data_IF_479164474092
#
_entry.id   IF_479164474092
#
_cell.length_a   1.000
_cell.length_b   1.000
_cell.length_c   1.000
_cell.angle_alpha   90.00
_cell.angle_beta   90.00
_cell.angle_gamma   90.00
#
_symmetry.space_group_name_H-M   'P 1'
#
loop_
_entity.id
_entity.type
_entity.pdbx_description
1 polymer ?
#
# COMPACT_ATOMS: atom_id res chain seq x y z
N UNK A 1 14.30 30.51 1.50
CA UNK A 1 14.86 29.57 1.11
C UNK A 1 16.04 30.84 0.72
N UNK A 2 17.73 30.54 0.85
CA UNK A 2 17.99 32.17 0.76
C UNK A 2 18.59 32.13 -0.51
N UNK A 3 18.30 33.69 -1.12
CA UNK A 3 18.35 34.24 -1.93
C UNK A 3 19.57 34.16 -2.58
N UNK A 4 20.69 33.78 -2.97
CA UNK A 4 22.14 33.59 -2.94
C UNK A 4 22.40 34.06 -4.37
N UNK A 5 23.26 35.53 -4.72
CA UNK A 5 23.32 35.93 -5.81
C UNK A 5 24.29 36.38 -6.19
N UNK A 6 25.18 35.23 -7.27
CA UNK A 6 27.16 35.97 -7.43
C UNK A 6 26.70 37.10 -8.62
N UNK A 7 27.34 38.21 -8.13
CA UNK A 7 28.20 39.20 -9.19
C UNK A 7 29.45 38.69 -9.48
N UNK A 8 29.24 39.29 -10.64
CA UNK A 8 31.11 38.81 -11.39
C UNK A 8 31.49 39.67 -12.56
N UNK A 9 32.48 40.46 -12.33
CA UNK A 9 32.87 41.76 -13.30
C UNK A 9 33.83 42.44 -12.37
N UNK A 10 34.59 42.34 -13.51
CA UNK A 10 36.38 43.01 -13.48
C UNK A 10 36.47 44.05 -13.11
N UNK A 11 35.14 44.96 -13.02
CA UNK A 11 35.25 46.20 -12.69
C UNK A 11 34.72 46.36 -10.84
N UNK A 12 35.15 46.89 -10.30
CA UNK A 12 35.10 47.14 -8.86
C UNK A 12 33.89 47.95 -8.53
N UNK A 13 33.75 49.44 -9.22
CA UNK A 13 32.92 50.31 -9.36
C UNK A 13 31.42 49.67 -9.90
N UNK A 14 31.53 48.59 -10.89
CA UNK A 14 30.13 48.15 -11.58
C UNK A 14 29.97 47.25 -10.26
N UNK A 15 30.63 46.44 -9.68
CA UNK A 15 30.32 45.58 -8.89
C UNK A 15 29.88 45.95 -7.42
N UNK A 16 30.37 47.48 -7.33
CA UNK A 16 29.61 48.58 -5.84
C UNK A 16 28.45 48.36 -6.14
N UNK A 17 28.00 49.38 -7.90
CA UNK A 17 26.73 49.61 -8.27
C UNK A 17 26.05 48.64 -7.91
N UNK A 18 26.00 47.52 -8.69
CA UNK A 18 25.34 46.26 -8.13
C UNK A 18 25.14 46.06 -7.00
N UNK A 19 25.74 45.77 -5.83
CA UNK A 19 25.83 45.42 -4.38
C UNK A 19 24.92 46.85 -3.83
N UNK A 20 24.98 48.62 -4.33
CA UNK A 20 24.67 49.01 -3.84
C UNK A 20 22.61 49.41 -3.91
N UNK A 21 22.99 48.94 -5.05
CA UNK A 21 21.21 48.71 -5.90
C UNK A 21 20.26 47.47 -5.16
N UNK A 22 21.29 46.76 -5.44
CA UNK A 22 20.84 44.96 -4.78
C UNK A 22 20.35 44.92 -3.00
N UNK A 23 21.09 45.53 -2.39
CA UNK A 23 21.70 45.42 -1.10
C UNK A 23 19.84 45.15 -0.15
N UNK A 24 19.14 46.36 -0.96
CA UNK A 24 17.82 46.49 0.14
C UNK A 24 17.02 45.43 -0.40
N UNK A 25 17.30 44.28 -1.54
CA UNK A 25 16.06 43.44 -2.05
C UNK A 25 15.69 41.73 -1.01
N UNK A 26 16.90 42.32 -0.35
CA UNK A 26 17.03 40.42 0.77
C UNK A 26 17.49 39.58 -0.13
N UNK A 27 18.33 39.63 -1.11
CA UNK A 27 19.92 39.01 -1.52
C UNK A 27 21.06 38.95 -0.34
N UNK A 28 21.26 37.29 -0.82
CA UNK A 28 22.65 37.19 -0.22
C UNK A 28 23.33 37.76 -1.41
N UNK A 29 24.58 38.76 -1.04
CA UNK A 29 25.07 38.89 -2.31
C UNK A 29 26.65 38.43 -2.27
N UNK A 30 27.28 37.53 -3.70
CA UNK A 30 28.70 37.23 -3.33
C UNK A 30 29.37 38.24 -4.54
N UNK A 31 30.36 38.30 -4.40
CA UNK A 31 31.18 39.03 -5.55
C UNK A 31 32.37 38.57 -5.80
N UNK A 32 32.85 38.35 -7.15
CA UNK A 32 33.83 37.93 -7.30
C UNK A 32 34.76 39.12 -8.86
N UNK A 33 35.65 39.14 -8.57
CA UNK A 33 36.43 40.38 -9.35
C UNK A 33 36.98 39.37 -10.76
N UNK A 34 37.15 37.79 -11.63
CA UNK A 34 36.94 37.11 -11.70
C UNK A 34 36.07 35.63 -12.00
N UNK A 35 36.06 35.86 -13.32
CA UNK A 35 35.49 34.27 -13.82
C UNK A 35 36.29 33.04 -12.78
N UNK A 36 37.06 33.06 -12.74
CA UNK A 36 38.08 32.32 -11.74
C UNK A 36 37.22 32.02 -10.16
N UNK A 37 37.90 33.20 -9.78
CA UNK A 37 37.07 33.32 -8.82
C UNK A 37 35.50 33.28 -8.23
N UNK A 38 34.84 33.52 -9.48
CA UNK A 38 33.41 33.30 -10.05
C UNK A 38 33.40 32.11 -9.42
N UNK A 39 34.00 31.15 -9.76
CA UNK A 39 33.78 29.46 -10.36
C UNK A 39 34.39 28.87 -8.88
N UNK A 40 34.92 29.74 -7.74
CA UNK A 40 35.31 28.89 -6.45
C UNK A 40 34.50 29.26 -5.83
N UNK A 41 33.58 30.41 -6.01
CA UNK A 41 32.48 30.84 -4.96
C UNK A 41 31.26 30.05 -5.19
N UNK A 42 31.00 29.92 -6.95
CA UNK A 42 29.70 28.63 -7.40
C UNK A 42 29.85 27.51 -6.49
N UNK A 43 31.57 27.27 -6.69
CA UNK A 43 30.92 25.42 -5.76
C UNK A 43 31.39 25.03 -4.44
N UNK A 44 31.81 26.40 -3.54
CA UNK A 44 31.79 26.53 -2.16
C UNK A 44 30.18 26.90 -1.46
N UNK A 45 29.52 27.79 -2.12
CA UNK A 45 28.18 28.46 -2.24
C UNK A 45 27.26 27.46 -2.90
N UNK A 46 25.48 27.07 -2.42
CA UNK A 46 24.47 27.27 -2.94
C UNK A 46 24.09 28.72 -3.64
N UNK A 47 24.27 29.20 -4.50
CA UNK A 47 23.96 30.01 -5.61
C UNK A 47 22.84 29.69 -6.46
N UNK A 48 21.94 30.64 -6.50
CA UNK A 48 20.86 30.17 -7.44
C UNK A 48 20.66 31.40 -8.28
N UNK A 49 21.25 32.68 -8.61
CA UNK A 49 21.11 33.37 -9.73
C UNK A 49 22.92 34.04 -9.83
N UNK A 50 22.85 33.80 -11.04
CA UNK A 50 24.61 34.76 -11.76
C UNK A 50 24.12 35.92 -12.23
N UNK A 51 24.54 36.62 -11.83
CA UNK A 51 25.58 37.81 -13.24
C UNK A 51 26.33 37.95 -13.55
N UNK A 52 27.36 38.02 -14.47
CA UNK A 52 27.81 38.12 -15.05
C UNK A 52 28.65 38.93 -15.96
N UNK A 53 29.64 40.09 -16.06
CA UNK A 53 29.96 40.87 -17.24
C UNK A 53 30.35 39.85 -18.59
N UNK A 54 30.35 40.08 -19.33
CA UNK A 54 31.01 39.58 -20.50
C UNK A 54 32.12 39.57 -21.00
N UNK A 55 33.22 40.68 -20.69
CA UNK A 55 34.27 41.33 -20.94
C UNK A 55 35.25 41.29 -19.84
N UNK A 56 35.49 39.79 -19.37
CA UNK A 56 36.60 39.65 -18.24
C UNK A 56 37.83 39.66 -18.80
N UNK A 57 39.18 39.64 -18.32
CA UNK A 57 40.28 39.39 -18.49
C UNK A 57 40.58 37.64 -18.48
N UNK A 58 41.55 37.07 -19.45
CA UNK A 58 41.43 35.38 -19.16
C UNK A 58 40.61 34.22 -19.30
N UNK A 59 39.12 34.96 -18.77
CA UNK A 59 38.35 34.53 -19.18
C UNK A 59 36.56 35.47 -19.73
N UNK A 60 36.34 34.83 -20.45
CA UNK A 60 35.00 35.92 -20.99
C UNK A 60 33.44 35.52 -20.13
N UNK A 61 32.71 36.35 -19.55
CA UNK A 61 31.35 35.69 -18.94
C UNK A 61 30.86 35.39 -19.97
N UNK A 62 30.71 34.44 -21.11
CA UNK A 62 30.18 33.20 -22.04
C UNK A 62 30.91 32.33 -21.16
N UNK A 63 32.05 31.95 -21.75
CA UNK A 63 33.39 31.23 -20.93
C UNK A 63 32.58 30.64 -19.71
N UNK A 64 32.87 31.45 -18.57
CA UNK A 64 32.73 31.58 -17.41
C UNK A 64 31.01 30.68 -17.21
N UNK A 65 30.08 31.37 -17.53
CA UNK A 65 28.72 31.23 -17.49
C UNK A 65 28.82 29.38 -18.05
N UNK A 66 29.06 29.14 -19.34
CA UNK A 66 29.62 27.15 -19.94
C UNK A 66 29.37 26.64 -18.83
N UNK A 67 30.76 27.28 -18.06
CA UNK A 67 31.75 26.49 -16.94
C UNK A 67 30.17 26.24 -15.84
N UNK A 68 30.20 27.57 -15.42
CA UNK A 68 29.12 27.48 -14.32
C UNK A 68 27.60 26.41 -14.46
N UNK A 69 27.28 26.31 -15.91
CA UNK A 69 26.70 25.34 -15.99
C UNK A 69 26.76 24.07 -15.95
N UNK A 70 27.90 23.87 -16.26
CA UNK A 70 28.54 22.17 -15.94
C UNK A 70 28.45 22.03 -14.83
N UNK A 71 29.21 23.01 -13.45
CA UNK A 71 29.09 23.07 -12.24
C UNK A 71 27.44 22.82 -11.53
N UNK A 72 27.09 23.73 -11.93
CA UNK A 72 26.01 23.97 -11.16
C UNK A 72 24.67 24.08 -12.32
N UNK A 73 23.90 23.39 -12.74
CA UNK A 73 22.86 22.93 -13.98
C UNK A 73 21.47 24.22 -13.45
N UNK A 74 21.31 23.99 -12.01
CA UNK A 74 20.51 24.60 -11.86
C UNK A 74 20.57 26.24 -11.41
N UNK A 75 21.69 26.65 -11.36
CA UNK A 75 21.87 28.05 -11.36
C UNK A 75 21.17 28.81 -12.82
N UNK A 76 20.52 30.12 -12.35
CA UNK A 76 19.74 30.89 -13.63
C UNK A 76 21.59 31.60 -13.66
N UNK A 77 21.94 31.80 -14.69
CA UNK A 77 22.75 32.77 -15.51
C UNK A 77 22.92 33.76 -16.27
N UNK A 78 22.92 35.33 -15.95
CA UNK A 78 22.34 36.50 -16.91
C UNK A 78 23.87 36.69 -16.83
N UNK A 79 24.20 37.08 -18.21
CA UNK A 79 24.82 38.47 -19.09
C UNK A 79 24.86 38.82 -18.61
N UNK A 80 25.70 40.32 -18.82
CA UNK A 80 25.65 41.53 -18.45
C UNK A 80 26.76 42.10 -19.74
N UNK A 81 26.53 42.58 -20.70
CA UNK A 81 26.77 42.94 -21.80
C UNK A 81 26.98 44.67 -22.83
N UNK A 82 27.71 44.86 -23.38
CA UNK A 82 27.66 46.07 -23.92
C UNK A 82 26.95 45.98 -25.61
N UNK A 83 26.86 46.71 -26.33
CA UNK A 83 25.87 46.77 -27.42
C UNK A 83 26.95 45.86 -28.68
N UNK A 84 28.50 45.50 -28.46
CA UNK A 84 28.95 45.41 -29.35
C UNK A 84 29.60 43.71 -29.41
N UNK A 85 28.86 42.67 -28.05
CA UNK A 85 29.17 41.63 -27.92
C UNK A 85 27.60 40.40 -28.66
N UNK A 86 26.67 41.11 -28.66
CA UNK A 86 25.31 40.67 -29.16
C UNK A 86 25.51 39.19 -29.69
N UNK A 87 26.80 38.97 -30.65
CA UNK A 87 26.52 37.44 -31.22
C UNK A 87 26.87 36.32 -30.66
N UNK A 88 27.68 36.53 -30.14
CA UNK A 88 28.50 35.56 -28.39
C UNK A 88 27.45 35.63 -27.91
N UNK A 89 26.71 36.24 -27.48
CA UNK A 89 26.10 36.17 -26.03
C UNK A 89 24.51 35.41 -26.63
N UNK A 90 24.44 35.44 -28.06
CA UNK A 90 23.00 35.15 -28.41
C UNK A 90 23.40 33.73 -28.78
N UNK A 91 24.67 33.19 -29.26
CA UNK A 91 24.75 31.91 -29.32
C UNK A 91 24.91 31.19 -28.06
N UNK A 92 25.63 31.51 -26.90
CA UNK A 92 25.22 30.79 -25.68
C UNK A 92 23.90 31.06 -25.07
N UNK A 93 23.12 31.80 -25.35
CA UNK A 93 21.04 31.52 -25.43
C UNK A 93 20.74 30.25 -25.62
N UNK A 94 20.81 30.47 -27.36
CA UNK A 94 20.93 29.24 -27.54
C UNK A 94 21.33 28.13 -27.37
N UNK A 95 22.24 27.56 -27.29
CA UNK A 95 23.40 26.71 -26.18
C UNK A 95 22.51 26.51 -25.00
N UNK A 96 21.79 27.13 -24.16
CA UNK A 96 21.26 27.00 -23.08
C UNK A 96 22.52 27.71 -21.99
N UNK A 97 23.31 27.72 -22.36
CA UNK A 97 24.77 28.21 -21.53
C UNK A 97 23.90 29.88 -20.83
N UNK A 98 23.13 30.12 -21.43
CA UNK A 98 23.22 31.95 -20.73
C UNK A 98 21.40 32.18 -20.51
N UNK A 99 20.82 32.45 -19.60
CA UNK A 99 18.85 32.88 -20.01
C UNK A 99 18.37 33.53 -20.11
N UNK A 100 19.42 34.71 -19.80
CA UNK A 100 18.87 36.14 -20.41
C UNK A 100 20.34 36.70 -20.13
N UNK A 101 20.07 37.78 -21.41
CA UNK A 101 21.50 39.28 -21.33
C UNK A 101 20.76 40.45 -21.17
N UNK A 102 21.54 41.21 -20.25
CA UNK A 102 20.92 42.65 -20.18
C UNK A 102 22.34 43.63 -20.66
N UNK A 103 21.83 44.57 -21.36
CA UNK A 103 22.73 45.39 -22.14
C UNK A 103 23.41 46.76 -20.89
N UNK A 104 24.87 46.97 -21.37
CA UNK A 104 25.17 48.24 -20.39
C UNK A 104 24.91 49.61 -21.40
N UNK A 105 24.39 50.34 -20.69
CA UNK A 105 24.04 50.66 -19.22
C UNK A 105 22.50 50.41 -18.90
N UNK A 106 22.25 49.79 -17.70
CA UNK A 106 21.75 48.91 -17.31
C UNK A 106 20.63 49.94 -17.11
N UNK A 107 18.57 49.40 -16.99
CA UNK A 107 17.79 49.98 -16.03
C UNK A 107 17.61 49.62 -15.05
N UNK A 108 17.90 49.98 -13.86
CA UNK A 108 18.04 49.62 -12.56
C UNK A 108 16.42 48.98 -12.06
N UNK A 109 15.64 49.68 -12.91
CA UNK A 109 14.00 48.87 -12.56
C UNK A 109 13.59 47.28 -13.10
N UNK A 110 14.27 47.22 -14.56
CA UNK A 110 14.73 46.41 -15.41
C UNK A 110 15.43 45.41 -14.79
N UNK A 111 16.90 45.68 -14.32
CA UNK A 111 17.48 45.07 -13.82
C UNK A 111 17.03 44.04 -12.35
N UNK A 112 16.34 44.56 -11.46
CA UNK A 112 15.33 43.75 -10.58
C UNK A 112 14.43 42.61 -10.83
N UNK A 113 13.66 43.30 -11.57
CA UNK A 113 12.66 42.47 -12.23
C UNK A 113 12.98 41.44 -12.62
N UNK A 114 14.08 41.42 -13.72
CA UNK A 114 15.05 40.04 -13.76
C UNK A 114 15.22 39.32 -13.55
N UNK A 115 16.04 40.07 -11.85
CA UNK A 115 16.94 38.74 -11.01
C UNK A 115 15.40 38.27 -10.13
N UNK A 116 14.47 38.74 -10.11
CA UNK A 116 13.46 38.40 -9.39
C UNK A 116 12.95 36.92 -10.33
N UNK A 117 12.37 37.50 -11.64
CA UNK A 117 12.33 36.06 -12.10
C UNK A 117 13.12 35.52 -12.93
N UNK A 118 14.69 35.20 -12.20
CA UNK A 118 15.38 34.40 -12.52
C UNK A 118 15.36 33.56 -11.37
N UNK A 119 15.24 34.61 -10.31
CA UNK A 119 15.08 33.45 -8.55
C UNK A 119 13.61 32.67 -8.91
N UNK A 120 12.25 33.29 -9.23
CA UNK A 120 11.30 32.50 -9.47
C UNK A 120 11.72 31.18 -10.00
N UNK A 121 12.53 31.30 -11.50
CA UNK A 121 12.59 30.15 -12.11
C UNK A 121 13.68 29.10 -11.16
N UNK A 122 14.45 29.54 -10.58
CA UNK A 122 15.55 28.97 -9.98
C UNK A 122 14.87 28.17 -9.02
N UNK A 123 14.11 28.90 -8.13
CA UNK A 123 13.05 27.99 -7.19
C UNK A 123 11.93 27.24 -7.93
N UNK A 124 11.33 27.24 -8.85
CA UNK A 124 10.40 26.85 -9.64
C UNK A 124 11.13 24.86 -10.01
N UNK A 125 12.41 25.58 -10.91
CA UNK A 125 12.95 24.24 -11.07
C UNK A 125 13.34 23.29 -9.73
N UNK A 126 14.06 23.59 -8.67
CA UNK A 126 14.26 22.96 -7.81
C UNK A 126 13.07 22.40 -7.36
N UNK A 127 11.68 22.83 -6.92
CA UNK A 127 10.69 22.59 -6.68
C UNK A 127 10.35 21.02 -7.59
N UNK A 128 10.31 21.38 -8.54
CA UNK A 128 10.13 20.74 -9.59
C UNK A 128 10.74 19.42 -9.63
N UNK A 129 11.98 19.28 -9.12
CA UNK A 129 12.83 18.31 -8.93
C UNK A 129 13.00 17.51 -7.62
N UNK A 130 12.61 18.40 -6.46
CA UNK A 130 12.15 17.60 -5.46
C UNK A 130 10.51 16.80 -5.35
N UNK A 131 9.84 17.63 -6.00
CA UNK A 131 8.61 17.09 -6.64
C UNK A 131 9.08 15.50 -7.04
N UNK A 132 9.82 15.47 -8.16
CA UNK A 132 9.68 14.29 -8.82
C UNK A 132 10.31 13.21 -8.72
N UNK A 133 11.19 13.60 -7.25
CA UNK A 133 11.74 12.65 -6.62
C UNK A 133 10.98 12.13 -5.66
N UNK A 134 10.55 12.82 -5.04
CA UNK A 134 8.85 12.22 -4.24
C UNK A 134 7.61 11.60 -4.80
N UNK A 135 7.35 11.64 -5.86
CA UNK A 135 7.01 10.95 -6.66
C UNK A 135 7.74 9.87 -7.11
N UNK A 136 8.77 9.85 -7.47
CA UNK A 136 9.37 8.53 -8.19
C UNK A 136 8.95 7.39 -6.81
N UNK A 137 9.75 7.78 -5.40
CA UNK A 137 9.69 6.97 -4.25
C UNK A 137 8.64 6.49 -4.07
N UNK A 138 7.68 7.57 -4.01
CA UNK A 138 6.26 6.97 -3.24
C UNK A 138 5.70 6.12 -4.40
N UNK A 139 5.77 6.55 -5.73
CA UNK A 139 5.71 5.16 -7.03
C UNK A 139 6.30 3.78 -6.51
N UNK A 140 7.23 3.99 -5.98
CA UNK A 140 8.46 2.45 -6.09
C UNK A 140 7.48 1.74 -4.85
N UNK A 141 7.26 2.83 -3.86
CA UNK A 141 6.76 1.96 -2.69
C UNK A 141 4.97 1.74 -2.41
N UNK A 142 4.92 2.41 -3.42
CA UNK A 142 3.33 1.72 -3.58
C UNK A 142 3.52 0.45 -4.71
N UNK A 143 4.49 0.37 -5.59
CA UNK A 143 4.62 -1.06 -6.16
C UNK A 143 4.87 -1.93 -5.23
N UNK A 144 6.12 -1.75 -4.54
CA UNK A 144 6.15 -3.24 -3.56
C UNK A 144 4.31 -3.06 -2.04
N UNK A 145 4.07 -2.52 -2.15
CA UNK A 145 3.07 -2.68 -1.19
C UNK A 145 2.12 -2.85 -2.38
N UNK A 146 1.65 -3.29 -3.03
CA UNK A 146 1.05 -3.73 -3.90
C UNK A 146 1.70 -5.77 -4.18
N UNK A 147 2.76 -5.58 -4.66
CA UNK A 147 2.85 -7.54 -4.69
C UNK A 147 2.88 -7.97 -3.35
N UNK A 148 3.47 -6.92 -2.60
CA UNK A 148 2.94 -7.49 -1.07
C UNK A 148 1.34 -7.85 -0.50
N UNK A 149 0.21 -7.05 -0.98
CA UNK A 149 -0.99 -6.94 -0.82
C UNK A 149 -1.39 -8.53 -1.83
N UNK A 150 -0.96 -8.69 -2.93
CA UNK A 150 -1.43 -9.84 -4.02
C UNK A 150 -0.92 -11.15 -3.19
N UNK A 151 0.28 -11.43 -2.83
CA UNK A 151 0.79 -12.50 -2.19
C UNK A 151 0.41 -12.94 -1.03
N UNK A 152 0.14 -11.89 0.21
CA UNK A 152 -1.23 -11.94 1.38
C UNK A 152 -2.54 -12.58 0.64
N UNK A 153 -3.42 -11.72 -0.15
CA UNK A 153 -4.57 -12.58 -0.83
C UNK A 153 -4.66 -13.76 -1.57
N UNK A 154 -3.13 -13.96 -2.52
CA UNK A 154 -3.38 -15.42 -2.85
C UNK A 154 -2.89 -16.45 -1.37
N UNK A 155 -2.13 -15.93 -0.96
CA UNK A 155 -1.71 -17.43 0.81
C UNK A 155 -3.42 -17.32 1.42
N UNK A 156 -4.29 -16.15 1.78
CA UNK A 156 -5.00 -15.96 2.21
C UNK A 156 -6.41 -17.20 1.38
N UNK A 157 -6.48 -16.40 -0.02
CA UNK A 157 -7.23 -17.46 -0.50
C UNK A 157 -7.03 -18.95 -0.43
N UNK A 158 -5.94 -19.28 -0.94
CA UNK A 158 -5.02 -20.46 -0.71
C UNK A 158 -5.53 -21.61 0.76
N UNK A 159 -5.34 -21.06 1.82
CA UNK A 159 -6.21 -21.17 2.86
C UNK A 159 -7.48 -21.40 3.43
N UNK A 160 -8.46 -20.52 2.61
CA UNK A 160 -9.41 -20.66 2.63
C UNK A 160 -10.30 -21.73 1.87
N UNK A 161 -9.84 -22.08 0.53
CA UNK A 161 -9.74 -22.98 0.07
C UNK A 161 -9.81 -24.53 0.75
N UNK A 162 -8.55 -23.94 1.06
CA UNK A 162 -8.14 -25.55 2.02
C UNK A 162 -9.16 -25.98 3.36
N UNK A 163 -9.57 -24.99 3.99
CA UNK A 163 -10.39 -25.07 4.90
C UNK A 163 -11.75 -25.75 4.49
N UNK A 164 -11.98 -24.84 3.03
CA UNK A 164 -13.58 -25.67 2.58
C UNK A 164 -13.47 -26.81 1.97
N UNK A 165 -12.83 -27.36 1.67
CA UNK A 165 -12.41 -28.75 1.13
C UNK A 165 -12.04 -29.28 2.45
N UNK A 166 -11.53 -29.37 3.40
CA UNK A 166 -11.59 -30.06 4.60
C UNK A 166 -12.88 -30.42 5.52
N UNK A 167 -13.40 -29.13 5.01
CA UNK A 167 -15.30 -29.81 5.61
C UNK A 167 -16.21 -30.10 4.87
N UNK A 168 -15.94 -29.55 3.19
CA UNK A 168 -16.83 -30.39 2.66
C UNK A 168 -16.24 -31.94 2.34
N UNK A 169 -15.27 -32.97 2.69
CA UNK A 169 -14.65 -33.66 2.89
C UNK A 169 -15.03 -34.30 4.10
N UNK A 170 -15.46 -33.36 5.31
CA UNK A 170 -16.45 -34.09 6.84
C UNK A 170 -17.27 -34.34 6.66
N UNK A 171 -18.30 -33.61 5.64
CA UNK A 171 -19.55 -33.59 5.07
C UNK A 171 -20.09 -34.96 5.18
N UNK A 172 -19.28 -35.12 3.69
CA UNK A 172 -19.12 -36.00 2.83
C UNK A 172 -18.83 -37.62 3.47
N UNK A 173 -18.20 -37.63 4.20
CA UNK A 173 -17.94 -38.54 5.25
C UNK A 173 -19.03 -39.12 6.20
N UNK A 174 -19.54 -37.69 6.98
CA UNK A 174 -20.51 -37.88 7.73
C UNK A 174 -21.65 -38.78 7.17
N UNK A 175 -21.83 -38.28 6.02
CA UNK A 175 -23.36 -38.57 4.88
C UNK A 175 -23.08 -39.91 4.51
N UNK A 176 -21.86 -40.33 4.68
CA UNK A 176 -21.41 -41.69 3.44
C UNK A 176 -21.64 -42.78 4.94
N UNK A 177 -21.63 -42.52 5.90
CA UNK A 177 -21.31 -43.47 6.98
C UNK A 177 -23.21 -44.15 7.25
N UNK A 178 -22.91 -45.41 7.01
CA UNK A 178 -24.28 -46.52 7.47
C UNK A 178 -24.71 -46.64 8.82
N UNK A 179 -24.23 -45.24 9.61
CA UNK A 179 -25.25 -45.44 11.10
C UNK A 179 -26.03 -43.97 10.83
N UNK A 180 -26.64 -44.10 11.68
CA UNK A 180 -27.65 -42.59 12.19
C UNK A 180 -26.83 -41.97 12.98
N UNK A 181 -26.58 -40.84 12.88
CA UNK A 181 -25.36 -40.19 13.55
C UNK A 181 -26.35 -38.46 13.59
N UNK A 182 -26.83 -38.38 14.98
CA UNK A 182 -27.65 -36.92 15.36
C UNK A 182 -26.43 -35.89 16.53
N UNK A 183 -26.57 -35.13 15.97
CA UNK A 183 -25.78 -34.32 17.14
C UNK A 183 -26.74 -33.20 17.73
N UNK A 184 -26.94 -33.28 19.66
CA UNK A 184 -27.89 -32.87 20.11
C UNK A 184 -27.09 -31.73 20.63
N UNK A 185 -27.43 -30.29 21.20
CA UNK A 185 -26.97 -29.50 22.14
C UNK A 185 -27.85 -30.12 23.58
N UNK A 186 -27.23 -29.69 24.53
CA UNK A 186 -27.55 -29.14 25.68
C UNK A 186 -28.65 -29.45 26.17
N UNK A 187 -29.58 -28.45 25.56
CA UNK A 187 -31.28 -28.63 25.56
C UNK A 187 -32.07 -29.76 24.91
N UNK A 188 -31.49 -30.30 24.15
CA UNK A 188 -31.78 -31.35 23.10
C UNK A 188 -32.22 -30.80 21.64
N UNK A 189 -31.72 -29.66 21.75
CA UNK A 189 -32.10 -29.12 20.40
C UNK A 189 -30.88 -30.09 18.89
N UNK A 190 -31.53 -30.40 17.68
CA UNK A 190 -31.03 -31.30 16.73
C UNK A 190 -30.09 -30.42 16.40
N UNK A 191 -28.87 -30.28 16.50
CA UNK A 191 -27.51 -29.37 15.66
C UNK A 191 -27.15 -29.99 14.58
N UNK A 192 -27.28 -31.13 14.31
CA UNK A 192 -26.86 -31.84 13.24
C UNK A 192 -26.78 -33.35 13.24
N UNK A 193 -27.51 -33.61 11.62
CA UNK A 193 -28.00 -34.85 11.57
C UNK A 193 -27.43 -35.82 9.71
N UNK A 194 -27.06 -36.77 10.07
CA UNK A 194 -26.94 -37.38 8.52
C UNK A 194 -27.76 -38.03 7.66
N UNK A 195 -27.75 -38.20 6.61
CA UNK A 195 -28.17 -38.81 5.80
C UNK A 195 -28.98 -40.48 6.32
N UNK A 196 -28.60 -40.76 6.83
CA UNK A 196 -28.93 -42.30 7.24
C UNK A 196 -29.94 -41.90 9.24
N UNK A 197 -29.75 -40.75 9.35
CA UNK A 197 -30.74 -40.41 10.47
C UNK A 197 -31.74 -40.31 9.71
N UNK A 198 -32.21 -39.38 8.57
CA UNK A 198 -33.08 -39.33 7.74
C UNK A 198 -33.69 -40.44 7.52
N UNK A 199 -32.70 -41.66 6.81
CA UNK A 199 -33.65 -42.65 6.00
C UNK A 199 -34.47 -43.15 7.49
N UNK A 200 -33.35 -43.46 8.62
CA UNK A 200 -34.15 -44.64 9.33
C UNK A 200 -34.92 -44.16 10.68
N UNK A 201 -34.97 -42.67 10.86
CA UNK A 201 -35.53 -42.21 12.11
C UNK A 201 -36.57 -40.82 11.42
N UNK A 202 -36.54 -40.60 10.55
CA UNK A 202 -37.28 -39.31 9.97
C UNK A 202 -37.88 -39.54 8.22
N UNK A 203 -39.23 -39.53 8.13
CA UNK A 203 -39.98 -39.47 6.65
C UNK A 203 -40.01 -38.06 6.35
N UNK A 204 -39.69 -37.06 6.78
CA UNK A 204 -39.67 -35.80 6.80
C UNK A 204 -38.29 -35.63 6.66
N UNK A 205 -37.73 -34.20 5.32
CA UNK A 205 -36.42 -33.72 5.10
C UNK A 205 -36.31 -33.45 6.05
N UNK A 206 -33.87 -33.65 6.02
CA UNK A 206 -33.03 -32.92 6.49
C UNK A 206 -33.72 -31.46 7.45
N UNK A 207 -34.17 -31.04 6.42
CA UNK A 207 -34.92 -29.41 6.89
C UNK A 207 -35.49 -29.18 7.91
N UNK A 208 -36.20 -30.37 8.44
CA UNK A 208 -37.22 -30.37 9.49
C UNK A 208 -36.76 -30.77 10.47
N UNK A 209 -35.81 -31.61 10.71
CA UNK A 209 -35.23 -32.04 12.07
C UNK A 209 -34.22 -31.16 12.92
N UNK A 210 -33.45 -30.52 11.71
CA UNK A 210 -32.47 -28.99 12.60
C UNK A 210 -33.50 -28.25 12.97
N UNK A 211 -32.49 -27.69 14.22
CA UNK A 211 -33.34 -26.66 14.66
C UNK A 211 -34.73 -27.25 15.76
N UNK A 212 -34.93 -28.55 15.34
CA UNK A 212 -35.95 -28.81 16.38
C UNK A 212 -35.77 -29.58 17.35
N UNK A 213 -36.92 -29.53 18.63
CA UNK A 213 -36.05 -30.25 19.56
C UNK A 213 -36.56 -31.87 19.62
N UNK A 214 -35.56 -32.70 19.50
CA UNK A 214 -35.57 -34.01 19.57
C UNK A 214 -36.86 -34.92 20.24
N UNK A 215 -36.97 -33.96 21.66
CA UNK A 215 -38.26 -34.83 22.50
C UNK A 215 -39.49 -34.58 22.15
N UNK A 216 -39.83 -33.01 21.04
CA UNK A 216 -41.19 -33.22 20.47
C UNK A 216 -41.48 -34.11 19.82
N UNK A 217 -39.89 -34.70 18.88
CA UNK A 217 -39.93 -35.67 17.53
C UNK A 217 -41.08 -37.06 18.03
N UNK A 218 -42.35 -37.69 17.03
CA UNK A 218 -42.71 -38.81 17.84
C UNK A 218 -41.28 -39.80 17.33
N UNK A 219 -40.86 -39.70 16.44
CA UNK A 219 -39.73 -40.57 15.73
C UNK A 219 -38.56 -40.82 16.97
N UNK A 220 -38.15 -40.00 17.80
CA UNK A 220 -37.21 -40.25 19.55
C UNK A 220 -38.20 -40.13 20.39
N UNK A 221 -39.68 -40.46 20.49
CA UNK A 221 -39.97 -40.99 21.87
C UNK A 221 -39.62 -42.21 22.14
N UNK A 222 -38.95 -43.10 21.67
CA UNK A 222 -38.35 -44.17 22.22
C UNK A 222 -36.86 -44.33 22.82
N UNK A 223 -36.29 -43.06 22.16
CA UNK A 223 -34.88 -42.74 22.78
C UNK A 223 -34.41 -42.06 23.69
N UNK A 224 -33.44 -42.75 24.66
CA UNK A 224 -33.16 -42.30 25.60
C UNK A 224 -32.27 -40.92 25.46
N UNK A 225 -33.47 -40.04 25.26
CA UNK A 225 -32.76 -38.43 24.93
C UNK A 225 -32.21 -38.07 26.50
N UNK A 226 -31.20 -37.05 26.27
CA UNK A 226 -30.36 -36.82 27.74
C UNK A 226 -31.59 -36.18 28.49
N UNK A 227 -32.03 -36.15 29.61
CA UNK A 227 -32.74 -35.85 30.50
C UNK A 227 -31.55 -35.19 31.94
N UNK A 228 -31.93 -33.97 31.87
CA UNK A 228 -30.97 -33.37 33.39
C UNK A 228 -29.92 -34.28 34.23
N UNK A 229 -29.87 -35.81 34.07
CA UNK A 229 -29.07 -36.35 34.58
C UNK A 229 -28.52 -37.46 33.87
N UNK A 230 -27.59 -37.64 32.64
CA UNK A 230 -27.66 -38.74 32.12
C UNK A 230 -26.31 -39.68 32.50
N UNK A 231 -26.26 -40.66 32.57
CA UNK A 231 -24.99 -41.35 32.92
C UNK A 231 -24.32 -41.44 31.76
N UNK A 232 -22.96 -41.34 31.57
CA UNK A 232 -22.04 -41.20 30.57
C UNK A 232 -21.85 -42.57 29.84
N UNK A 233 -22.27 -42.53 28.67
CA UNK A 233 -22.00 -43.58 27.94
C UNK A 233 -23.68 -44.94 27.87
N UNK A 234 -24.75 -44.21 27.50
CA UNK A 234 -25.67 -45.22 27.59
C UNK A 234 -25.81 -46.03 26.39
N UNK A 235 -26.07 -46.97 26.13
CA UNK A 235 -26.57 -47.77 25.04
C UNK A 235 -27.82 -48.74 24.88
N UNK A 236 -28.79 -49.23 24.43
CA UNK A 236 -29.43 -50.14 24.16
C UNK A 236 -30.14 -50.01 22.99
N UNK A 237 -31.33 -51.09 22.99
CA UNK A 237 -31.80 -51.43 21.93
C UNK A 237 -33.17 -50.58 21.50
N UNK A 238 -33.76 -50.44 20.24
CA UNK A 238 -34.80 -49.60 19.99
C UNK A 238 -35.05 -50.13 18.73
N UNK A 239 -36.58 -49.61 18.94
CA UNK A 239 -37.38 -49.78 17.73
C UNK A 239 -37.09 -49.37 16.53
N UNK A 240 -36.99 -49.19 15.23
CA UNK A 240 -37.22 -48.52 14.38
C UNK A 240 -38.45 -48.29 13.39
N UNK A 241 -38.62 -47.23 13.24
CA UNK A 241 -40.24 -46.85 12.39
C UNK A 241 -40.86 -47.57 11.33
N UNK A 242 -39.76 -48.83 10.75
CA UNK A 242 -40.11 -50.13 9.72
C UNK A 242 -40.30 -51.25 10.53
N UNK A 243 -40.67 -50.58 11.78
CA UNK A 243 -40.60 -52.27 12.53
C UNK A 243 -39.23 -53.13 12.71
N UNK A 244 -37.99 -52.32 12.32
CA UNK A 244 -36.63 -53.11 12.86
C UNK A 244 -36.38 -52.73 13.88
N UNK A 245 -35.59 -53.31 14.33
CA UNK A 245 -34.38 -53.53 15.67
C UNK A 245 -32.93 -52.23 15.36
N UNK A 246 -33.41 -52.07 16.31
CA UNK A 246 -31.79 -50.95 16.46
C UNK A 246 -30.78 -50.86 17.58
N UNK A 247 -29.28 -50.94 17.48
CA UNK A 247 -29.05 -50.69 18.52
C UNK A 247 -28.29 -48.77 19.11
N UNK A 248 -28.41 -48.34 19.88
CA UNK A 248 -28.15 -47.27 19.89
C UNK A 248 -27.06 -46.73 20.70
N UNK A 249 -26.30 -45.77 20.81
CA UNK A 249 -24.96 -44.97 21.90
C UNK A 249 -25.25 -43.76 21.64
N UNK A 250 -25.98 -43.23 23.07
CA UNK A 250 -25.34 -41.58 23.04
C UNK A 250 -24.36 -41.16 24.05
N UNK A 251 -23.19 -40.51 23.51
CA UNK A 251 -22.29 -40.03 24.13
C UNK A 251 -22.12 -38.60 24.61
N UNK A 252 -21.45 -38.31 25.25
CA UNK A 252 -21.67 -37.19 25.50
C UNK A 252 -20.44 -36.15 24.42
N UNK A 253 -21.09 -35.12 23.87
CA UNK A 253 -20.00 -35.07 22.71
C UNK A 253 -19.17 -33.11 23.50
N UNK A 254 -17.72 -33.13 23.57
CA UNK A 254 -17.17 -32.40 24.43
C UNK A 254 -16.69 -32.04 23.55
N UNK A 255 -15.95 -30.31 23.72
CA UNK A 255 -15.15 -29.76 22.82
C UNK A 255 -14.57 -28.71 23.94
N UNK A 256 -12.87 -28.64 24.38
CA UNK A 256 -11.94 -28.11 24.94
C UNK A 256 -12.26 -28.55 26.07
N UNK A 257 -12.84 -29.80 26.62
CA UNK A 257 -13.20 -29.77 27.93
C UNK A 257 -14.35 -29.52 28.58
N UNK A 258 -15.26 -29.27 27.49
CA UNK A 258 -16.54 -28.41 27.96
C UNK A 258 -17.29 -29.08 27.21
N UNK A 259 -18.50 -29.62 28.18
CA UNK A 259 -19.53 -30.30 27.27
C UNK A 259 -20.53 -29.38 26.02
N UNK A 260 -20.73 -29.93 24.89
CA UNK A 260 -20.86 -28.80 23.82
C UNK A 260 -22.81 -29.16 23.30
N UNK A 261 -22.66 -30.85 24.24
CA UNK A 261 -23.97 -31.51 23.42
C UNK A 261 -23.63 -32.95 23.91
N UNK A 262 -24.43 -33.54 22.90
CA UNK A 262 -24.47 -34.98 22.62
C UNK A 262 -24.43 -35.86 21.62
N UNK A 263 -24.23 -36.64 21.06
CA UNK A 263 -24.17 -37.51 19.95
C UNK A 263 -24.68 -38.84 20.22
N UNK A 264 -25.90 -38.59 19.39
CA UNK A 264 -26.42 -39.82 19.18
C UNK A 264 -26.29 -40.99 18.44
N UNK A 265 -25.70 -41.98 18.05
CA UNK A 265 -25.40 -42.79 16.75
C UNK A 265 -26.75 -44.35 17.04
N UNK A 266 -27.32 -44.34 16.33
CA UNK A 266 -27.82 -45.35 15.58
C UNK A 266 -27.70 -46.60 14.70
N UNK A 267 -27.22 -47.05 14.83
CA UNK A 267 -27.18 -48.93 13.56
C UNK A 267 -28.08 -49.94 13.94
N UNK A 268 -28.81 -49.57 12.83
CA UNK A 268 -29.67 -50.57 12.30
C UNK A 268 -29.31 -52.42 11.88
N UNK A 269 -30.53 -53.20 13.17
CA UNK A 269 -30.00 -54.35 12.98
C UNK A 269 -30.16 -55.44 11.75
N UNK A 270 -29.16 -55.91 11.43
CA UNK A 270 -29.93 -56.41 9.90
C UNK A 270 -30.83 -57.59 9.78
N UNK A 271 -31.76 -57.41 9.16
CA UNK A 271 -32.94 -57.95 9.20
C UNK A 271 -32.60 -59.70 8.92
N UNK A 272 -32.67 -60.14 9.71
CA UNK A 272 -32.64 -61.94 8.87
C UNK A 272 -33.47 -62.06 8.13
N UNK A 273 -33.63 -62.36 6.96
CA UNK A 273 -34.29 -63.16 6.15
C UNK A 273 -34.63 -64.71 6.12
N UNK A 274 -35.49 -64.58 7.38
CA UNK A 274 -35.59 -66.16 7.14
C UNK A 274 -35.98 -66.40 6.08
N UNK A 275 -34.95 -67.63 5.11
CA UNK A 275 -35.04 -68.26 4.33
C UNK A 275 -35.85 -69.77 4.60
N UNK A 276 -37.30 -69.33 4.17
CA UNK A 276 -38.06 -70.91 4.34
C UNK A 276 -37.47 -71.51 3.38
#
# INVERSE_FOLDING_TARGET
MANNLLLVDDEENILSSLTRLLRREGYTLFRATSGEEGLKLLAENDIGVIISDQRMPHMTGVEFLTRARELRPDTVRIALSGYTDLDSVTEAINRGSIYKFLTKPWDDELLRQNIVEAFERYHMKRENQRLFQELTQASALLTTINENLEHQVMQRTAEALGNLRTLQLEQAVLHALPVAIIGLDTEGMIMLANQMAENVLCPASLATLLGSNARSLPSFAHLPLPATTTRRGESGECALRNGGAAHYWLSDFMRNQQLVGYLLTVVPQPVMEHTS
#
